data_IF_349215158671
#
_entry.id   IF_349215158671
#
_cell.length_a   1.000
_cell.length_b   1.000
_cell.length_c   1.000
_cell.angle_alpha   90.00
_cell.angle_beta   90.00
_cell.angle_gamma   90.00
#
_symmetry.space_group_name_H-M   'P 1'
#
loop_
_entity.id
_entity.type
_entity.pdbx_description
1 polymer ?
#
# COMPACT_ATOMS: atom_id res chain seq x y z
N UNK A 1 -7.45 4.53 2.86
CA UNK A 1 -8.38 4.51 2.22
C UNK A 1 -8.77 2.95 1.74
N UNK A 2 -8.47 1.59 1.04
CA UNK A 2 -9.12 0.75 0.66
C UNK A 2 -8.82 0.29 1.97
N UNK A 3 -7.99 0.16 3.43
CA UNK A 3 -8.61 -0.97 4.44
C UNK A 3 -9.66 -0.09 5.44
N UNK A 4 -9.73 0.94 5.33
CA UNK A 4 -10.52 2.19 6.57
C UNK A 4 -11.36 2.67 5.38
N UNK A 5 -11.87 2.65 4.33
CA UNK A 5 -12.88 3.73 3.70
C UNK A 5 -12.97 4.61 4.06
N UNK A 6 -11.83 5.36 4.41
CA UNK A 6 -11.74 6.54 5.15
C UNK A 6 -10.15 7.21 4.54
N UNK A 7 -9.80 8.45 4.77
CA UNK A 7 -8.94 9.20 4.66
C UNK A 7 -8.08 9.29 5.82
N UNK A 8 -6.65 9.12 6.19
CA UNK A 8 -5.67 9.16 6.95
C UNK A 8 -5.82 10.77 7.69
N UNK A 9 -5.72 11.80 6.80
CA UNK A 9 -6.28 12.88 6.98
C UNK A 9 -7.40 13.70 6.31
N UNK A 10 -7.85 14.89 7.39
CA UNK A 10 -9.09 15.36 6.78
C UNK A 10 -8.93 16.72 7.30
N UNK A 11 -9.24 17.64 6.43
CA UNK A 11 -9.81 18.90 7.06
C UNK A 11 -10.54 19.75 6.06
N UNK A 12 -11.01 20.67 5.92
CA UNK A 12 -11.77 21.69 5.56
C UNK A 12 -11.14 22.26 4.47
N UNK A 13 -10.03 23.24 4.96
CA UNK A 13 -9.12 23.87 4.16
C UNK A 13 -7.62 23.43 3.86
N UNK A 14 -6.99 23.76 3.15
CA UNK A 14 -5.33 23.26 2.92
C UNK A 14 -4.50 22.97 4.18
N UNK A 15 -4.67 24.44 5.03
CA UNK A 15 -4.15 25.00 6.00
C UNK A 15 -4.50 23.79 6.85
N UNK A 16 -5.55 23.38 7.14
CA UNK A 16 -5.99 22.26 7.95
C UNK A 16 -5.38 21.33 7.69
N UNK A 17 -5.70 20.83 6.41
CA UNK A 17 -5.28 19.57 6.02
C UNK A 17 -3.96 19.19 6.00
N UNK A 18 -3.24 20.30 6.02
CA UNK A 18 -1.55 20.52 5.88
C UNK A 18 -1.11 20.40 7.35
N UNK A 19 -1.50 21.10 8.46
CA UNK A 19 -1.50 20.65 9.95
C UNK A 19 -1.84 19.28 10.55
N UNK A 20 -3.22 18.66 9.89
CA UNK A 20 -3.36 17.09 10.13
C UNK A 20 -2.40 16.10 9.47
N UNK A 21 -1.55 16.54 8.83
CA UNK A 21 -0.55 15.61 7.92
C UNK A 21 0.25 15.71 8.64
N UNK A 22 0.90 16.81 9.38
CA UNK A 22 1.89 17.26 10.38
C UNK A 22 2.13 16.93 11.98
N UNK A 23 0.83 16.64 12.02
CA UNK A 23 0.56 16.66 13.89
C UNK A 23 -0.42 15.61 14.15
N UNK A 24 -1.41 15.22 13.33
CA UNK A 24 -2.42 14.36 13.71
C UNK A 24 -1.83 12.99 13.80
N UNK A 25 -1.88 12.43 14.86
CA UNK A 25 -1.75 10.57 14.91
C UNK A 25 -2.97 10.09 13.73
N UNK A 26 -1.78 9.00 13.15
CA UNK A 26 -3.15 8.76 12.73
C UNK A 26 -4.00 7.04 12.84
N UNK A 27 -5.11 7.06 13.19
CA UNK A 27 -5.92 5.87 13.59
C UNK A 27 -5.80 4.86 13.46
N UNK A 28 -5.93 3.93 13.95
CA UNK A 28 -5.28 2.50 13.88
C UNK A 28 -6.83 1.90 14.33
N UNK A 29 -7.32 0.87 13.93
CA UNK A 29 -8.85 0.11 14.23
C UNK A 29 -7.92 -1.33 14.92
N UNK A 30 -8.90 -1.77 15.76
CA UNK A 30 -8.42 -2.69 16.96
C UNK A 30 -8.25 -4.05 16.39
N UNK A 31 -9.30 -4.44 15.23
CA UNK A 31 -8.75 -5.81 14.22
C UNK A 31 -8.14 -5.76 13.36
N UNK A 32 -7.09 -4.68 13.13
CA UNK A 32 -6.00 -4.88 12.36
C UNK A 32 -5.15 -5.46 12.80
N UNK A 33 -4.37 -6.46 11.62
CA UNK A 33 -2.91 -7.59 12.22
C UNK A 33 -2.30 -6.38 13.31
N UNK A 34 -1.11 -7.19 13.74
CA UNK A 34 -0.40 -6.32 14.53
C UNK A 34 0.89 -5.45 13.35
N UNK A 35 1.39 -6.81 12.22
CA UNK A 35 2.10 -6.67 11.07
C UNK A 35 1.96 -5.31 10.09
N UNK A 36 0.50 -5.08 9.92
CA UNK A 36 -0.11 -3.92 9.41
C UNK A 36 -0.16 -2.60 10.22
N UNK A 37 -0.07 -2.84 11.42
CA UNK A 37 0.03 -1.64 12.48
C UNK A 37 1.46 -0.99 11.82
N UNK A 38 2.14 -2.41 12.29
CA UNK A 38 3.66 -1.92 12.05
C UNK A 38 4.36 -1.08 10.94
N UNK A 39 3.57 -1.93 9.59
CA UNK A 39 3.73 -1.41 8.34
C UNK A 39 3.25 0.16 8.23
N UNK A 40 2.33 0.35 8.53
CA UNK A 40 1.74 1.73 8.54
C UNK A 40 2.41 2.50 9.08
N UNK A 41 2.54 2.13 10.10
CA UNK A 41 3.47 3.23 11.01
C UNK A 41 4.99 3.77 10.64
N UNK A 42 5.64 3.08 9.63
CA UNK A 42 6.69 2.86 9.10
C UNK A 42 6.68 3.89 8.18
N UNK A 43 5.69 3.65 7.30
CA UNK A 43 5.05 4.13 6.31
C UNK A 43 4.66 5.99 6.61
N UNK A 44 3.24 5.84 7.42
CA UNK A 44 3.29 7.29 8.04
C UNK A 44 3.96 8.23 8.81
N UNK A 45 5.44 7.97 8.47
CA UNK A 45 6.73 9.04 9.30
C UNK A 45 6.59 10.53 8.60
N UNK A 46 6.67 11.38 9.26
CA UNK A 46 6.43 12.88 8.95
C UNK A 46 8.31 12.87 8.36
N UNK A 47 8.87 12.62 9.11
CA UNK A 47 10.27 12.71 8.35
C UNK A 47 11.18 11.58 7.00
N UNK A 48 11.20 12.48 5.87
CA UNK A 48 11.19 11.48 4.78
C UNK A 48 12.55 10.48 5.18
N UNK A 49 13.61 11.03 5.95
CA UNK A 49 14.90 10.29 6.13
C UNK A 49 14.45 9.07 6.74
N UNK A 50 13.47 8.76 7.55
CA UNK A 50 13.39 8.05 8.52
C UNK A 50 11.85 7.36 7.90
N UNK A 51 11.67 7.49 7.30
CA UNK A 51 10.65 6.66 5.90
C UNK A 51 11.02 5.06 5.96
N UNK A 52 10.34 4.06 5.86
CA UNK A 52 10.80 3.31 5.34
C UNK A 52 10.74 3.35 3.64
N UNK A 53 11.94 2.44 3.25
CA UNK A 53 12.15 2.29 1.88
C UNK A 53 11.40 1.53 1.08
N UNK A 54 11.52 1.49 -0.12
CA UNK A 54 10.26 0.39 -0.96
C UNK A 54 10.90 -1.37 -0.65
N UNK A 55 12.88 -1.11 -0.74
CA UNK A 55 13.06 -2.72 -0.46
C UNK A 55 12.38 -2.98 1.10
N UNK A 56 12.50 -2.20 1.94
CA UNK A 56 12.00 -2.83 3.14
C UNK A 56 10.71 -3.15 3.37
N UNK A 57 9.60 -2.56 2.23
CA UNK A 57 8.11 -3.05 2.31
C UNK A 57 8.13 -3.59 1.63
N UNK A 58 8.72 -4.43 0.73
CA UNK A 58 8.46 -5.44 -0.33
C UNK A 58 9.38 -6.41 0.82
N UNK A 59 9.97 -6.48 1.66
CA UNK A 59 10.83 -7.28 2.69
C UNK A 59 10.09 -7.31 4.02
N UNK A 60 8.69 -6.95 4.19
CA UNK A 60 8.32 -7.09 5.49
C UNK A 60 7.23 -8.00 5.89
N UNK A 61 6.92 -8.45 7.25
CA UNK A 61 6.66 -9.83 7.36
C UNK A 61 4.79 -9.47 6.96
N UNK A 62 4.15 -8.50 6.51
CA UNK A 62 3.00 -8.06 6.38
C UNK A 62 3.19 -8.28 4.75
N UNK A 63 4.08 -8.15 3.87
CA UNK A 63 3.95 -8.02 2.42
C UNK A 63 4.06 -9.95 1.79
N UNK A 64 4.99 -10.49 3.19
CA UNK A 64 5.24 -12.08 3.39
C UNK A 64 5.42 -13.06 1.74
N UNK A 65 4.74 -13.94 1.17
CA UNK A 65 4.23 -14.65 0.13
C UNK A 65 4.45 -13.51 -1.10
N UNK A 66 4.04 -12.23 -1.22
CA UNK A 66 3.39 -11.39 -2.02
C UNK A 66 5.16 -10.96 -2.60
N UNK A 67 6.09 -10.23 -1.95
CA UNK A 67 7.20 -10.50 -1.79
C UNK A 67 7.97 -11.11 -3.38
N UNK A 68 7.60 -12.46 -3.50
CA UNK A 68 8.03 -13.31 -4.57
C UNK A 68 7.37 -13.05 -5.95
N UNK A 69 6.39 -12.47 -5.87
CA UNK A 69 5.35 -12.63 -7.00
C UNK A 69 5.88 -10.86 -7.77
N UNK A 70 6.33 -10.35 -6.87
CA UNK A 70 6.77 -8.60 -7.09
C UNK A 70 7.86 -8.55 -7.88
N UNK A 71 8.98 -9.93 -7.36
CA UNK A 71 10.48 -10.07 -8.21
C UNK A 71 10.48 -10.43 -9.50
N UNK A 72 9.05 -11.57 -9.69
CA UNK A 72 8.90 -12.21 -10.95
C UNK A 72 8.68 -11.14 -12.17
N UNK A 73 7.76 -10.22 -11.30
CA UNK A 73 7.19 -9.53 -12.29
C UNK A 73 8.35 -8.22 -12.39
N UNK A 74 9.16 -7.69 -11.81
CA UNK A 74 10.50 -7.00 -12.65
C UNK A 74 11.57 -7.79 -13.26
N UNK A 75 11.44 -8.99 -13.20
CA UNK A 75 11.90 -9.88 -14.30
C UNK A 75 11.68 -10.06 -15.68
N UNK A 76 10.55 -9.78 -15.93
CA UNK A 76 9.59 -9.65 -16.62
C UNK A 76 9.81 -8.42 -17.71
N UNK A 77 10.70 -8.50 -18.66
CA UNK A 77 10.80 -6.74 -19.33
C UNK A 77 9.96 -6.71 -19.86
N UNK A 78 9.56 -4.87 -19.32
CA UNK A 78 8.31 -4.34 -19.66
C UNK A 78 8.22 -3.89 -20.79
N UNK A 79 7.09 -4.55 -21.49
CA UNK A 79 6.78 -4.61 -23.25
C UNK A 79 7.14 -2.90 -23.57
N UNK A 80 6.92 -1.94 -22.57
CA UNK A 80 6.85 -0.22 -23.51
C UNK A 80 8.11 0.04 -23.35
N UNK A 81 9.62 -0.17 -22.59
CA UNK A 81 10.92 0.02 -22.97
C UNK A 81 12.02 -0.55 -23.68
N UNK A 82 11.35 -0.14 -25.35
CA UNK A 82 12.39 -0.12 -26.47
C UNK A 82 13.40 0.74 -26.02
N UNK A 83 14.54 1.05 -25.42
CA UNK A 83 15.54 1.62 -25.29
C UNK A 83 16.35 1.90 -26.99
N UNK A 84 15.19 2.13 -27.80
CA UNK A 84 16.01 2.36 -29.21
C UNK A 84 15.75 4.11 -29.38
N UNK A 85 16.62 4.64 -29.14
CA UNK A 85 16.92 6.17 -28.96
C UNK A 85 15.73 6.95 -30.14
N UNK A 86 14.77 7.51 -30.22
CA UNK A 86 14.64 8.21 -31.03
C UNK A 86 12.90 8.28 -31.88
N UNK A 87 11.95 7.84 -30.77
CA UNK A 87 10.61 8.13 -30.98
C UNK A 87 10.02 7.25 -30.05
N UNK A 88 9.00 8.59 -28.69
CA UNK A 88 7.99 8.22 -28.06
C UNK A 88 6.81 7.95 -28.62
N UNK A 89 6.98 6.78 -29.46
CA UNK A 89 4.87 6.56 -30.21
C UNK A 89 4.64 5.64 -28.90
N UNK A 90 3.68 6.46 -28.05
CA UNK A 90 2.27 5.71 -27.51
C UNK A 90 1.70 4.99 -28.26
N UNK A 91 1.78 3.62 -28.24
CA UNK A 91 0.96 3.03 -28.54
C UNK A 91 -0.11 2.91 -27.69
N UNK A 92 -0.95 3.01 -27.71
CA UNK A 92 -2.64 2.68 -27.19
C UNK A 92 -2.84 1.62 -27.82
N UNK A 93 -2.29 0.27 -27.60
CA UNK A 93 -2.91 -0.75 -27.71
C UNK A 93 -3.88 -1.40 -26.63
N UNK A 94 -5.41 -1.59 -27.29
CA UNK A 94 -6.99 -1.15 -26.85
C UNK A 94 -6.41 -2.94 -26.70
N UNK A 95 -6.19 -3.48 -25.84
CA UNK A 95 -6.47 -5.03 -25.72
C UNK A 95 -6.22 -5.38 -24.10
N UNK A 96 -7.80 -5.47 -23.46
CA UNK A 96 -8.23 -6.51 -22.59
C UNK A 96 -6.99 -6.76 -21.31
N UNK A 97 -7.13 -5.91 -20.13
CA UNK A 97 -6.29 -6.25 -19.17
C UNK A 97 -7.25 -6.55 -17.70
N UNK A 98 -8.06 -7.54 -17.71
CA UNK A 98 -9.10 -7.98 -17.11
C UNK A 98 -8.34 -8.73 -15.97
N UNK A 99 -7.06 -9.36 -16.19
CA UNK A 99 -6.84 -10.98 -15.59
C UNK A 99 -5.85 -10.70 -15.06
N UNK A 100 -4.93 -9.63 -14.30
CA UNK A 100 -3.70 -9.34 -13.80
C UNK A 100 -2.87 -8.64 -12.20
N UNK A 101 -4.67 -8.24 -12.11
CA UNK A 101 -4.24 -8.20 -10.45
C UNK A 101 -5.06 -9.30 -9.87
N UNK A 102 -4.43 -10.20 -8.92
CA UNK A 102 -5.21 -11.11 -7.92
C UNK A 102 -5.77 -10.31 -7.13
N UNK A 103 -6.53 -9.86 -6.44
CA UNK A 103 -6.83 -8.97 -5.18
C UNK A 103 -6.36 -9.41 -4.24
N UNK A 104 -5.48 -8.17 -3.73
CA UNK A 104 -4.34 -8.37 -2.43
C UNK A 104 -5.59 -8.97 -1.29
N UNK A 105 -5.66 -10.19 -1.26
CA UNK A 105 -6.53 -10.82 -0.02
C UNK A 105 -5.98 -10.26 0.92
N UNK A 106 -6.42 -9.44 1.93
CA UNK A 106 -5.96 -8.49 2.99
C UNK A 106 -6.35 -9.49 3.99
N UNK A 107 -5.27 -10.03 4.75
CA UNK A 107 -4.80 -10.83 5.75
C UNK A 107 -5.84 -10.22 6.92
N UNK A 108 -7.11 -10.41 6.91
CA UNK A 108 -8.18 -10.29 7.64
C UNK A 108 -8.06 -11.07 8.39
N UNK A 109 -7.72 -10.93 10.20
CA UNK A 109 -8.24 -11.98 11.21
C UNK A 109 -9.61 -12.69 11.06
N UNK A 110 -9.14 -13.86 11.54
CA UNK A 110 -10.48 -14.89 11.14
C UNK A 110 -11.45 -14.35 12.35
N UNK A 111 -12.72 -14.81 11.96
CA UNK A 111 -14.41 -14.29 12.47
C UNK A 111 -14.00 -14.74 14.50
N UNK A 112 -13.26 -16.07 14.19
CA UNK A 112 -13.33 -16.80 15.45
C UNK A 112 -12.34 -16.37 16.89
N UNK A 113 -11.27 -15.09 16.31
CA UNK A 113 -10.75 -14.42 17.70
C UNK A 113 -11.85 -13.22 18.06
N UNK A 114 -13.04 -13.13 17.45
CA UNK A 114 -13.84 -12.17 18.08
C UNK A 114 -14.59 -11.91 18.60
N UNK A 115 -14.32 -13.17 19.46
CA UNK A 115 -15.84 -13.59 20.36
C UNK A 115 -15.22 -14.20 21.77
N UNK A 116 -14.91 -12.86 22.54
CA UNK A 116 -14.91 -12.47 23.94
C UNK A 116 -15.09 -10.99 23.88
N UNK A 117 -16.03 -10.58 24.58
CA UNK A 117 -16.93 -9.58 25.43
C UNK A 117 -18.38 -10.10 25.33
N UNK A 118 -18.62 -10.74 25.79
CA UNK A 118 -20.24 -10.56 26.71
C UNK A 118 -20.08 -10.17 28.09
N UNK A 119 -20.66 -8.64 27.81
CA UNK A 119 -21.25 -8.41 29.27
C UNK A 119 -21.67 -6.83 28.80
#
# INVERSE_FOLDING_TARGET
>A
EILSGTLPFKGDDKISINSAIMKSPVKYYKYWSTELKDLLSKIFINSPKHRITIEEILNHPWMGEYSDSWREIESKPSPLLNTDSNNITLKLTSEKSEDLFDPIKPKFLKPEEITSVVC
#
